data_IF_708432896065
#
_entry.id   IF_708432896065
#
_cell.length_a   1.000
_cell.length_b   1.000
_cell.length_c   1.000
_cell.angle_alpha   90.00
_cell.angle_beta   90.00
_cell.angle_gamma   90.00
#
_symmetry.space_group_name_H-M   'P 1'
#
loop_
_entity.id
_entity.type
_entity.pdbx_description
1 polymer ?
#
# COMPACT_ATOMS: atom_id res chain seq x y z
N UNK A 1 13.59 -30.70 -74.37
CA UNK A 1 12.42 -29.90 -73.44
C UNK A 1 12.65 -28.75 -73.05
N UNK A 2 12.25 -27.61 -73.02
CA UNK A 2 12.23 -26.45 -72.25
C UNK A 2 13.34 -25.35 -72.89
N UNK A 3 12.93 -24.59 -73.10
CA UNK A 3 13.70 -23.65 -74.30
C UNK A 3 13.46 -22.11 -73.04
N UNK A 4 14.52 -21.57 -72.58
CA UNK A 4 14.40 -20.05 -72.53
C UNK A 4 14.08 -18.74 -73.43
N UNK A 5 12.97 -18.27 -72.85
CA UNK A 5 12.82 -17.20 -73.45
C UNK A 5 13.15 -15.75 -73.12
N UNK A 6 14.12 -15.17 -73.81
CA UNK A 6 14.77 -13.57 -74.01
C UNK A 6 14.05 -13.38 -75.17
N UNK A 7 13.54 -12.31 -74.88
CA UNK A 7 13.09 -11.08 -75.96
C UNK A 7 13.12 -9.68 -76.11
N UNK A 8 14.10 -8.98 -76.58
CA UNK A 8 14.28 -7.72 -76.46
C UNK A 8 12.95 -6.57 -77.52
N UNK A 9 12.98 -5.60 -76.61
CA UNK A 9 12.81 -4.18 -77.70
C UNK A 9 12.16 -4.16 -78.71
N UNK A 10 11.33 -2.93 -78.93
CA UNK A 10 11.48 -1.96 -79.95
C UNK A 10 10.32 -0.70 -79.32
N UNK A 11 11.23 0.53 -79.50
CA UNK A 11 11.09 1.98 -79.51
C UNK A 11 9.87 2.55 -79.64
N UNK A 12 9.68 4.14 -78.70
CA UNK A 12 9.18 4.69 -78.26
C UNK A 12 9.05 5.67 -79.67
N UNK A 13 7.86 6.96 -79.80
CA UNK A 13 7.55 8.27 -79.62
C UNK A 13 6.41 9.08 -78.96
N UNK A 14 6.96 9.67 -77.87
CA UNK A 14 6.77 11.42 -77.58
C UNK A 14 5.66 11.80 -78.22
N UNK A 15 4.77 12.84 -77.14
CA UNK A 15 4.18 14.16 -77.39
C UNK A 15 3.75 14.62 -75.71
N UNK A 16 4.38 15.75 -75.60
CA UNK A 16 3.66 16.74 -74.36
C UNK A 16 2.78 17.40 -74.55
N UNK A 17 1.70 17.50 -73.53
CA UNK A 17 0.75 19.21 -73.47
C UNK A 17 0.02 18.66 -72.13
N UNK A 18 0.59 19.86 -70.65
CA UNK A 18 -0.12 21.30 -70.33
C UNK A 18 -1.06 21.21 -70.08
N UNK A 19 -1.25 21.39 -68.67
CA UNK A 19 -2.04 22.86 -67.63
C UNK A 19 -3.43 22.09 -67.25
N UNK A 20 -3.75 22.10 -66.04
CA UNK A 20 -3.97 22.80 -64.77
C UNK A 20 -3.63 22.33 -63.24
N UNK A 21 -3.20 23.35 -62.53
CA UNK A 21 -3.37 23.45 -60.87
C UNK A 21 -4.98 23.48 -60.40
N UNK A 22 -5.16 22.53 -60.17
CA UNK A 22 -6.40 22.72 -59.38
C UNK A 22 -6.14 22.21 -57.69
N UNK A 23 -5.69 24.09 -57.44
CA UNK A 23 -5.62 24.27 -55.60
C UNK A 23 -7.15 23.83 -55.64
N UNK A 24 -7.30 22.66 -54.81
CA UNK A 24 -8.46 23.05 -53.68
C UNK A 24 -8.05 23.19 -52.50
N UNK A 25 -8.39 24.89 -52.23
CA UNK A 25 -8.33 25.13 -50.85
C UNK A 25 -9.37 24.07 -49.87
N UNK A 26 -8.85 23.65 -49.12
CA UNK A 26 -10.05 22.91 -48.54
C UNK A 26 -10.17 24.11 -47.25
N UNK A 27 -11.81 24.07 -47.23
CA UNK A 27 -11.92 25.22 -45.95
C UNK A 27 -11.51 24.64 -44.85
N UNK A 28 -11.35 25.63 -44.23
CA UNK A 28 -11.13 25.58 -42.37
C UNK A 28 -12.41 24.62 -41.89
N UNK A 29 -11.73 23.24 -41.49
CA UNK A 29 -12.67 22.52 -40.52
C UNK A 29 -12.89 23.21 -39.22
N UNK A 30 -13.89 23.52 -38.27
CA UNK A 30 -14.30 24.51 -37.54
C UNK A 30 -13.64 23.41 -36.63
N UNK A 31 -13.66 22.08 -36.68
CA UNK A 31 -13.80 21.14 -35.84
C UNK A 31 -12.17 20.73 -35.53
N UNK A 32 -11.55 21.18 -36.45
CA UNK A 32 -10.06 21.36 -35.59
C UNK A 32 -9.42 22.03 -34.25
N UNK A 33 -10.33 23.08 -34.48
CA UNK A 33 -9.73 23.93 -32.67
C UNK A 33 -10.73 23.00 -31.71
N UNK A 34 -11.50 22.17 -32.23
CA UNK A 34 -12.52 21.96 -30.75
C UNK A 34 -11.83 20.43 -29.98
N UNK A 35 -11.33 19.73 -30.86
CA UNK A 35 -10.55 18.66 -31.10
C UNK A 35 -9.45 19.55 -30.09
N UNK A 36 -8.48 20.22 -31.00
CA UNK A 36 -6.91 20.91 -30.74
C UNK A 36 -7.33 21.58 -29.05
N UNK A 37 -8.12 21.60 -28.90
CA UNK A 37 -8.31 22.50 -27.48
C UNK A 37 -8.83 21.10 -26.43
N UNK A 38 -9.54 20.13 -26.88
CA UNK A 38 -9.36 19.10 -26.18
C UNK A 38 -8.19 18.15 -25.39
N UNK A 39 -7.54 18.18 -26.68
CA UNK A 39 -5.80 17.37 -26.77
C UNK A 39 -5.10 18.33 -25.76
N UNK A 40 -5.39 19.63 -25.80
CA UNK A 40 -3.86 21.01 -25.23
C UNK A 40 -4.55 20.86 -23.87
N UNK A 41 -6.00 20.80 -23.49
CA UNK A 41 -6.41 20.77 -21.55
C UNK A 41 -6.13 18.92 -21.37
N UNK A 42 -5.98 18.64 -22.31
CA UNK A 42 -5.64 16.48 -21.94
C UNK A 42 -3.97 16.46 -21.39
N UNK A 43 -3.53 17.23 -22.45
CA UNK A 43 -2.23 17.19 -22.31
C UNK A 43 -1.48 17.90 -21.05
N UNK A 44 -2.32 19.15 -20.82
CA UNK A 44 -2.06 20.28 -19.58
C UNK A 44 -2.42 19.25 -18.12
N UNK A 45 -3.66 18.58 -18.14
CA UNK A 45 -3.98 17.64 -17.02
C UNK A 45 -3.28 16.12 -17.16
N UNK A 46 -2.47 15.92 -18.01
CA UNK A 46 -1.62 14.57 -18.02
C UNK A 46 -0.42 15.26 -17.51
N UNK A 47 -0.02 16.21 -17.76
CA UNK A 47 0.95 16.78 -17.59
C UNK A 47 1.25 17.57 -15.80
N UNK A 48 0.20 17.48 -15.74
CA UNK A 48 -0.21 18.12 -13.94
C UNK A 48 -0.15 16.40 -12.76
N UNK A 49 -0.74 15.84 -13.50
CA UNK A 49 -1.16 14.59 -13.11
C UNK A 49 0.24 13.73 -12.56
N UNK A 50 0.93 13.57 -13.86
CA UNK A 50 2.28 13.22 -14.07
C UNK A 50 3.33 13.57 -12.78
N UNK A 51 3.73 15.21 -12.74
CA UNK A 51 4.37 15.94 -12.32
C UNK A 51 4.15 15.28 -10.48
N UNK A 52 2.74 15.56 -10.63
CA UNK A 52 2.00 14.93 -8.68
C UNK A 52 2.31 13.90 -8.62
N UNK A 53 2.58 12.91 -9.33
CA UNK A 53 2.57 11.59 -9.40
C UNK A 53 4.57 11.69 -9.13
N UNK A 54 5.18 12.07 -10.01
CA UNK A 54 6.31 12.16 -9.42
C UNK A 54 7.08 12.79 -8.62
N UNK A 55 6.35 13.91 -8.25
CA UNK A 55 7.29 14.51 -7.00
C UNK A 55 6.37 14.53 -5.60
N UNK A 56 5.11 14.81 -5.45
CA UNK A 56 4.53 14.57 -4.25
C UNK A 56 4.46 12.82 -3.96
N UNK A 57 3.97 11.82 -4.78
CA UNK A 57 3.94 10.78 -4.33
C UNK A 57 4.97 10.46 -3.51
N UNK A 58 5.83 10.32 -3.94
CA UNK A 58 7.60 9.47 -3.19
C UNK A 58 6.94 10.60 -2.27
N UNK A 59 7.10 11.79 -1.77
CA UNK A 59 7.27 11.94 -0.63
C UNK A 59 5.94 11.76 0.39
N UNK A 60 4.80 11.83 0.01
CA UNK A 60 3.76 11.00 0.78
C UNK A 60 4.41 9.73 1.42
N UNK A 61 4.19 9.10 0.51
CA UNK A 61 4.67 7.11 0.57
C UNK A 61 5.81 7.44 1.42
N UNK A 62 6.92 8.06 1.54
CA UNK A 62 8.11 8.03 2.25
C UNK A 62 7.76 8.99 3.64
N UNK A 63 6.69 9.75 3.71
CA UNK A 63 6.54 10.19 5.63
C UNK A 63 5.43 9.59 5.79
N UNK A 64 4.55 8.88 4.86
CA UNK A 64 3.60 8.30 5.31
C UNK A 64 3.38 7.33 6.68
N UNK A 65 4.58 6.69 6.90
CA UNK A 65 4.95 5.72 8.10
C UNK A 65 4.91 6.93 9.54
N UNK A 66 5.74 7.88 9.48
CA UNK A 66 6.05 8.47 10.28
C UNK A 66 4.62 9.56 10.26
N UNK A 67 3.34 10.14 9.76
CA UNK A 67 2.90 10.90 10.30
C UNK A 67 1.66 9.69 10.69
N UNK A 68 1.67 8.61 10.33
CA UNK A 68 0.52 7.38 11.01
C UNK A 68 0.77 6.85 12.38
N UNK A 69 2.04 6.67 12.51
CA UNK A 69 2.22 6.61 13.82
C UNK A 69 3.39 7.42 14.77
N UNK A 70 3.81 8.58 14.33
CA UNK A 70 4.00 9.40 15.16
C UNK A 70 2.92 10.15 16.31
N UNK A 71 1.64 9.91 16.01
CA UNK A 71 0.46 10.61 16.66
C UNK A 71 0.06 9.18 17.93
N UNK A 72 0.73 8.29 17.57
CA UNK A 72 0.25 7.08 18.27
C UNK A 72 1.66 7.14 19.57
N UNK A 73 3.11 7.02 19.58
CA UNK A 73 4.23 7.48 19.95
C UNK A 73 4.54 8.92 20.70
N UNK A 74 3.61 9.29 20.54
CA UNK A 74 3.43 10.64 20.98
C UNK A 74 2.56 11.20 21.85
N UNK A 75 1.42 9.97 21.86
CA UNK A 75 0.14 9.80 22.67
C UNK A 75 0.94 8.85 23.76
N UNK A 76 1.29 7.35 23.25
CA UNK A 76 1.73 6.67 24.32
C UNK A 76 3.04 7.47 25.59
N UNK A 77 3.79 7.87 24.73
CA UNK A 77 4.56 9.00 25.76
C UNK A 77 4.28 9.71 26.41
N UNK A 78 3.20 10.85 26.07
CA UNK A 78 2.90 11.94 26.99
C UNK A 78 1.86 11.28 28.00
N UNK A 79 0.64 10.16 28.09
CA UNK A 79 -0.28 9.88 28.42
C UNK A 79 0.52 8.75 29.68
N UNK A 80 2.42 8.32 29.38
CA UNK A 80 2.59 7.63 30.32
C UNK A 80 2.25 5.74 30.35
N UNK A 81 1.51 5.36 29.15
CA UNK A 81 0.58 4.06 29.63
C UNK A 81 0.50 3.64 27.36
N UNK A 82 0.77 2.62 27.26
CA UNK A 82 0.32 1.82 26.14
C UNK A 82 -0.86 0.76 26.48
N UNK A 83 -1.68 1.52 27.19
CA UNK A 83 -2.81 0.58 27.45
C UNK A 83 -3.61 0.45 26.08
N UNK A 84 -4.19 -0.66 25.50
CA UNK A 84 -5.40 -0.54 24.19
C UNK A 84 -4.46 -0.35 22.48
N UNK A 85 -3.01 -0.41 23.34
CA UNK A 85 -2.10 0.01 21.99
C UNK A 85 -1.65 -2.02 21.39
N UNK A 86 -1.88 -2.07 20.34
CA UNK A 86 -1.28 -3.62 19.96
C UNK A 86 0.10 -3.69 19.62
N UNK A 87 0.92 -4.14 20.19
CA UNK A 87 1.89 -4.93 20.00
C UNK A 87 2.30 -5.58 18.27
N UNK A 88 1.10 -6.04 18.40
CA UNK A 88 1.16 -7.09 16.91
C UNK A 88 1.53 -5.64 15.60
N UNK A 89 1.21 -4.81 15.75
CA UNK A 89 1.08 -3.89 14.44
C UNK A 89 2.49 -3.63 14.02
N UNK A 90 3.48 -3.32 15.27
CA UNK A 90 5.26 -3.07 14.98
C UNK A 90 5.18 -4.37 14.74
N UNK A 91 5.23 -5.54 14.93
CA UNK A 91 5.73 -6.92 14.78
C UNK A 91 5.94 -7.20 13.27
N UNK A 92 4.47 -6.98 12.40
CA UNK A 92 4.04 -6.93 11.18
C UNK A 92 4.91 -5.77 9.98
N UNK A 93 4.49 -4.74 10.67
CA UNK A 93 5.19 -3.89 10.11
C UNK A 93 6.67 -4.15 9.95
N UNK A 94 7.67 -3.97 10.89
CA UNK A 94 9.10 -4.46 11.09
C UNK A 94 9.46 -5.93 10.33
N UNK A 95 8.08 -6.78 10.66
CA UNK A 95 8.88 -8.11 9.41
C UNK A 95 8.69 -7.40 8.30
N UNK A 96 7.78 -6.59 7.88
CA UNK A 96 7.90 -6.68 6.47
C UNK A 96 8.77 -5.34 5.62
N UNK A 97 9.52 -4.83 6.39
CA UNK A 97 9.83 -3.83 6.39
C UNK A 97 11.63 -4.07 6.25
N UNK A 98 11.77 -4.80 7.09
CA UNK A 98 13.32 -5.64 7.30
C UNK A 98 13.52 -6.35 6.00
N UNK A 99 12.25 -7.34 5.74
CA UNK A 99 12.34 -7.93 4.25
C UNK A 99 12.38 -7.20 3.15
N UNK A 100 11.80 -6.34 3.25
CA UNK A 100 11.94 -5.05 1.72
C UNK A 100 13.16 -4.35 1.95
N UNK A 101 13.72 -3.97 2.64
CA UNK A 101 15.66 -3.40 3.12
C UNK A 101 16.66 -4.70 2.06
N UNK A 102 15.92 -6.15 2.92
CA UNK A 102 16.77 -7.25 2.07
C UNK A 102 16.81 -7.67 0.51
N UNK A 103 15.12 -7.17 0.58
CA UNK A 103 14.96 -7.86 -1.12
C UNK A 103 15.34 -6.53 -2.01
N UNK A 104 15.62 -5.24 -1.65
CA UNK A 104 16.14 -4.33 -2.68
C UNK A 104 17.65 -4.79 -2.93
N UNK A 105 18.60 -5.21 -2.08
CA UNK A 105 20.15 -5.72 -2.50
C UNK A 105 19.82 -6.87 -3.49
N UNK A 106 18.81 -8.04 -3.43
CA UNK A 106 18.52 -9.02 -4.51
C UNK A 106 17.98 -8.02 -5.99
N UNK A 107 17.08 -7.05 -5.64
CA UNK A 107 16.10 -6.44 -6.69
C UNK A 107 16.18 -5.22 -6.23
N UNK A 108 17.19 -4.57 -7.11
CA UNK A 108 16.99 -2.92 -6.95
C UNK A 108 15.45 -1.92 -7.53
N UNK A 109 14.97 -2.08 -6.42
CA UNK A 109 13.86 -0.95 -7.02
C UNK A 109 13.63 0.22 -6.55
N UNK A 110 12.93 0.53 -6.76
CA UNK A 110 12.81 2.75 -6.65
C UNK A 110 13.08 2.97 -5.78
N UNK A 111 13.65 4.10 -4.92
CA UNK A 111 14.33 4.39 -4.29
C UNK A 111 13.22 5.15 -3.00
N UNK A 112 12.26 5.49 -3.56
CA UNK A 112 11.33 6.08 -2.52
C UNK A 112 10.59 5.12 -2.02
N UNK A 113 10.35 4.09 -2.58
CA UNK A 113 9.99 2.39 -1.96
C UNK A 113 10.90 1.80 -0.62
N UNK A 114 12.38 1.93 -1.03
CA UNK A 114 13.26 1.51 0.10
C UNK A 114 13.63 2.60 1.20
N UNK A 115 13.41 3.74 0.99
CA UNK A 115 13.25 4.97 1.88
C UNK A 115 12.31 4.98 2.84
N UNK A 116 10.88 4.65 2.08
CA UNK A 116 9.71 4.42 2.96
C UNK A 116 10.20 2.91 3.89
N UNK A 117 10.81 1.86 3.33
CA UNK A 117 11.16 1.01 3.89
C UNK A 117 11.70 1.32 5.37
N UNK A 118 13.04 1.60 4.87
CA UNK A 118 13.80 2.22 5.73
C UNK A 118 13.12 3.19 7.03
N UNK A 119 12.46 4.09 6.84
CA UNK A 119 12.13 4.90 7.74
C UNK A 119 10.93 3.77 8.36
N UNK A 120 10.33 3.28 7.78
CA UNK A 120 9.00 2.42 9.04
C UNK A 120 9.76 1.54 9.64
N UNK A 121 11.13 0.97 9.46
CA UNK A 121 11.67 0.36 10.24
C UNK A 121 12.46 1.14 11.21
N UNK A 122 12.87 2.39 11.24
CA UNK A 122 13.13 3.03 12.17
C UNK A 122 11.83 3.50 13.26
N UNK A 123 10.51 4.07 12.56
CA UNK A 123 9.33 4.74 13.37
C UNK A 123 8.90 3.19 13.95
N UNK A 124 8.77 1.88 13.46
CA UNK A 124 8.35 1.00 14.21
C UNK A 124 9.08 0.38 15.65
N UNK A 125 10.17 0.87 15.56
CA UNK A 125 11.33 0.16 16.14
C UNK A 125 10.98 1.37 17.72
N UNK A 126 11.23 2.64 17.73
CA UNK A 126 10.95 3.39 18.23
C UNK A 126 9.33 3.13 18.98
N UNK A 127 8.46 3.19 18.15
CA UNK A 127 7.00 2.60 18.29
C UNK A 127 6.93 1.38 19.39
N UNK A 128 7.63 0.86 18.90
CA UNK A 128 7.87 -0.69 19.99
C UNK A 128 8.65 -0.51 21.44
N UNK A 129 9.84 0.05 21.03
CA UNK A 129 10.40 0.58 22.16
C UNK A 129 9.30 1.35 23.37
N UNK A 130 8.79 2.75 22.74
CA UNK A 130 7.88 3.68 23.87
C UNK A 130 6.76 2.48 24.18
N UNK A 131 6.31 1.67 23.31
CA UNK A 131 5.29 1.10 23.82
C UNK A 131 5.67 -0.11 24.69
N UNK A 132 6.51 -0.55 24.74
CA UNK A 132 7.30 -1.55 25.35
C UNK A 132 7.88 -1.14 27.16
N UNK A 133 8.12 0.23 27.17
CA UNK A 133 8.38 0.85 28.57
C UNK A 133 7.27 1.68 29.19
N UNK A 134 6.11 2.15 28.12
CA UNK A 134 4.72 2.54 28.83
C UNK A 134 3.82 1.19 29.23
N UNK A 135 4.80 0.29 29.39
CA UNK A 135 3.52 -1.06 29.39
C UNK A 135 2.48 -0.62 30.82
N UNK A 136 1.01 -1.43 30.90
CA UNK A 136 0.49 -0.98 31.94
C UNK A 136 1.11 -2.11 32.99
N UNK A 137 0.78 -1.89 34.48
CA UNK A 137 1.13 -2.93 35.89
C UNK A 137 0.29 -3.98 35.39
N UNK A 138 0.49 -5.62 35.99
CA UNK A 138 -0.10 -6.85 36.08
C UNK A 138 -1.48 -6.52 36.48
N UNK A 139 -2.29 -7.19 35.48
CA UNK A 139 -3.46 -7.42 35.27
C UNK A 139 -4.16 -6.12 34.34
N UNK A 140 -3.86 -5.21 33.69
CA UNK A 140 -4.11 -4.21 33.00
C UNK A 140 -4.21 -4.70 31.24
N UNK A 141 -2.98 -5.83 31.14
CA UNK A 141 -2.44 -5.92 29.79
C UNK A 141 -3.74 -6.59 29.03
N UNK A 142 -4.48 -6.55 29.59
CA UNK A 142 -5.68 -7.42 28.96
C UNK A 142 -6.62 -6.84 27.67
N UNK A 143 -6.53 -5.59 27.10
CA UNK A 143 -6.27 -4.83 25.60
C UNK A 143 -4.91 -4.78 24.82
N UNK A 144 -3.92 -5.38 25.36
CA UNK A 144 -2.53 -4.74 24.50
C UNK A 144 -2.26 -6.13 23.47
N UNK A 145 -3.14 -6.84 23.40
CA UNK A 145 -3.13 -8.13 22.27
C UNK A 145 -4.03 -8.11 21.22
N UNK A 146 -5.07 -6.70 21.22
CA UNK A 146 -6.00 -6.52 20.04
C UNK A 146 -5.86 -5.71 19.39
N UNK A 147 -4.80 -6.05 18.33
CA UNK A 147 -4.64 -5.04 17.03
C UNK A 147 -5.94 -3.86 16.41
N UNK A 148 -6.97 -4.58 16.49
CA UNK A 148 -8.50 -4.34 15.92
C UNK A 148 -9.57 -4.28 16.50
N UNK A 149 -10.31 -3.32 16.44
CA UNK A 149 -11.16 -2.46 17.43
C UNK A 149 -12.51 -3.84 17.49
N UNK A 150 -13.17 -3.82 18.83
CA UNK A 150 -14.51 -3.75 19.20
C UNK A 150 -14.74 -5.02 19.91
N UNK A 151 -13.43 -6.21 20.30
CA UNK A 151 -13.48 -7.13 20.72
C UNK A 151 -13.93 -6.91 22.13
N UNK A 152 -15.16 -7.47 22.58
CA UNK A 152 -15.92 -7.93 23.91
C UNK A 152 -15.01 -8.42 25.38
N UNK A 153 -14.79 -7.93 26.65
CA UNK A 153 -14.42 -8.72 27.52
C UNK A 153 -14.64 -10.06 28.14
N UNK A 154 -14.64 -11.14 26.72
CA UNK A 154 -15.46 -12.44 27.23
C UNK A 154 -14.32 -13.35 26.32
N UNK A 155 -14.18 -13.16 25.11
CA UNK A 155 -13.41 -14.23 24.24
C UNK A 155 -11.80 -14.16 24.02
N UNK A 156 -11.94 -15.80 24.64
CA UNK A 156 -10.67 -16.71 24.64
C UNK A 156 -9.47 -16.16 24.34
N UNK A 157 -8.22 -16.40 25.09
CA UNK A 157 -7.02 -16.26 25.38
C UNK A 157 -6.82 -16.79 24.06
N UNK A 158 -6.10 -16.31 23.22
CA UNK A 158 -5.80 -16.95 22.38
C UNK A 158 -4.00 -16.96 22.50
N UNK A 159 -3.65 -17.84 23.75
CA UNK A 159 -2.60 -17.96 24.13
C UNK A 159 -1.60 -18.42 22.67
N UNK A 160 -0.06 -17.82 22.27
CA UNK A 160 0.14 -18.04 21.10
C UNK A 160 1.24 -19.18 21.34
N UNK A 161 1.56 -20.21 20.60
CA UNK A 161 2.43 -20.93 20.59
C UNK A 161 3.92 -19.94 21.25
N UNK A 162 4.67 -20.70 22.92
CA UNK A 162 5.35 -19.65 23.08
C UNK A 162 5.48 -18.53 23.59
N UNK A 163 4.20 -17.98 23.56
CA UNK A 163 4.06 -16.75 24.01
C UNK A 163 4.66 -15.61 22.89
N UNK A 164 4.36 -16.09 21.53
CA UNK A 164 4.92 -15.26 20.63
C UNK A 164 5.02 -13.70 20.50
N UNK A 165 5.49 -12.96 20.70
CA UNK A 165 5.21 -11.77 20.70
C UNK A 165 4.40 -10.95 21.64
N UNK A 166 4.12 -11.47 22.56
CA UNK A 166 3.13 -11.55 23.99
C UNK A 166 4.17 -11.56 25.34
N UNK A 167 5.75 -11.19 25.03
CA UNK A 167 6.50 -11.31 26.19
C UNK A 167 6.27 -10.55 27.20
N UNK A 168 6.42 -10.28 28.69
CA UNK A 168 6.92 -9.30 29.58
C UNK A 168 7.58 -8.72 30.04
N UNK A 169 9.11 -9.71 29.14
CA UNK A 169 10.45 -8.95 29.56
C UNK A 169 9.97 -8.09 27.89
N UNK A 170 11.41 -6.96 27.83
CA UNK A 170 11.77 -6.36 26.89
C UNK A 170 12.59 -7.42 25.79
N UNK A 171 13.71 -7.72 26.50
CA UNK A 171 14.38 -7.98 25.63
C UNK A 171 14.45 -9.39 24.39
N UNK A 172 13.15 -10.79 24.83
CA UNK A 172 12.86 -11.39 24.01
C UNK A 172 12.45 -10.55 22.32
N UNK A 173 11.77 -9.57 22.33
CA UNK A 173 11.46 -8.58 21.54
C UNK A 173 12.43 -7.91 20.50
N UNK A 174 13.61 -7.72 21.22
CA UNK A 174 14.92 -7.13 20.07
C UNK A 174 15.65 -8.40 19.88
N UNK A 175 15.94 -9.64 20.96
CA UNK A 175 16.38 -10.96 20.30
C UNK A 175 15.93 -11.53 19.23
N UNK A 176 14.63 -11.64 19.30
CA UNK A 176 13.45 -11.78 17.55
C UNK A 176 14.14 -11.02 16.38
N UNK A 177 14.27 -9.84 17.04
CA UNK A 177 14.45 -8.98 15.48
C UNK A 177 15.98 -8.83 15.10
N UNK A 178 17.01 -9.12 16.30
CA UNK A 178 18.94 -9.23 16.04
C UNK A 178 18.56 -10.66 15.10
N UNK A 179 18.15 -11.73 15.71
CA UNK A 179 18.23 -12.93 15.44
C UNK A 179 17.52 -12.95 13.55
N UNK A 180 16.34 -12.54 13.41
CA UNK A 180 15.30 -12.26 12.66
C UNK A 180 16.60 -11.53 11.23
N UNK A 181 16.91 -10.46 11.74
CA UNK A 181 17.53 -9.52 10.96
C UNK A 181 18.99 -10.22 10.40
N UNK A 182 19.60 -10.69 11.36
CA UNK A 182 21.08 -11.79 11.06
C UNK A 182 20.77 -13.31 10.15
N UNK A 183 19.85 -14.01 10.37
CA UNK A 183 19.09 -14.85 9.38
C UNK A 183 19.17 -14.21 7.79
N UNK A 184 18.40 -13.25 7.76
CA UNK A 184 18.20 -12.83 6.19
C UNK A 184 19.62 -12.16 5.64
N UNK A 185 20.37 -11.95 6.91
CA UNK A 185 21.80 -11.81 6.24
C UNK A 185 22.25 -12.62 5.85
N UNK A 186 22.38 -13.86 6.64
CA UNK A 186 23.03 -14.86 6.30
C UNK A 186 22.31 -15.41 4.60
N UNK A 187 21.12 -15.39 4.95
CA UNK A 187 20.26 -15.92 3.58
C UNK A 187 20.99 -14.98 2.13
N UNK A 188 21.08 -13.88 2.84
CA UNK A 188 21.03 -13.57 1.52
C UNK A 188 22.60 -13.29 1.42
N UNK A 189 23.56 -13.87 1.92
CA UNK A 189 25.14 -14.22 1.50
C UNK A 189 25.04 -15.26 0.76
N UNK A 190 24.40 -16.55 1.53
CA UNK A 190 24.26 -17.71 0.93
C UNK A 190 23.56 -17.97 -0.14
N UNK A 191 23.08 -17.19 -0.51
CA UNK A 191 21.58 -17.75 -1.74
C UNK A 191 21.28 -16.44 -2.63
N UNK A 192 21.37 -15.04 -1.79
CA UNK A 192 20.74 -13.84 -2.80
C UNK A 192 21.52 -13.14 -4.12
N UNK A 193 21.61 -14.72 -4.48
CA UNK A 193 22.25 -14.69 -6.15
C UNK A 193 21.20 -15.09 -7.03
N UNK A 194 20.51 -16.37 -6.18
CA UNK A 194 19.49 -16.89 -6.60
C UNK A 194 17.92 -15.97 -7.06
N UNK A 195 17.71 -15.93 -8.07
CA UNK A 195 15.88 -15.08 -8.64
C UNK A 195 15.37 -15.49 -7.89
N UNK A 196 14.97 -16.92 -7.66
CA UNK A 196 14.11 -17.82 -7.31
C UNK A 196 14.09 -17.20 -5.39
N UNK A 197 14.92 -16.88 -4.91
CA UNK A 197 15.43 -16.37 -3.13
C UNK A 197 14.51 -15.51 -3.43
N UNK A 198 15.46 -14.47 -4.64
CA UNK A 198 15.15 -12.33 -4.37
C UNK A 198 13.77 -12.86 -4.87
N UNK A 199 13.12 -13.32 -5.90
CA UNK A 199 11.25 -12.97 -5.74
C UNK A 199 10.86 -13.50 -4.68
N UNK A 200 10.82 -14.67 -3.93
CA UNK A 200 10.17 -15.51 -3.19
C UNK A 200 10.27 -14.10 -1.49
N UNK A 201 11.53 -13.68 -1.30
CA UNK A 201 11.48 -12.81 -0.16
C UNK A 201 10.75 -11.84 -0.53
N UNK A 202 10.70 -11.04 -1.85
CA UNK A 202 9.97 -9.78 -2.61
C UNK A 202 8.67 -10.05 -2.03
N UNK A 203 7.80 -11.24 -3.01
CA UNK A 203 6.41 -11.32 -2.40
C UNK A 203 6.06 -12.07 -1.17
N UNK A 204 7.31 -12.34 -0.31
CA UNK A 204 6.63 -12.74 1.18
C UNK A 204 6.48 -11.25 2.38
N UNK A 205 7.94 -10.59 1.52
CA UNK A 205 7.90 -9.14 2.23
C UNK A 205 6.31 -8.03 1.99
N UNK A 206 6.32 -8.71 1.17
CA UNK A 206 4.94 -7.53 0.46
C UNK A 206 3.99 -8.42 0.63
N UNK A 207 3.82 -9.64 0.81
CA UNK A 207 2.17 -10.51 1.40
C UNK A 207 1.99 -9.94 2.62
N UNK A 208 3.29 -9.97 3.76
CA UNK A 208 2.93 -9.71 5.51
C UNK A 208 1.98 -8.37 5.72
N UNK A 209 2.65 -7.36 4.63
CA UNK A 209 2.22 -5.84 4.80
C UNK A 209 0.59 -6.22 4.32
N UNK A 210 0.92 -6.79 2.92
CA UNK A 210 -0.73 -6.41 2.61
C UNK A 210 -2.30 -7.42 3.39
N UNK A 211 -1.57 -8.26 4.04
CA UNK A 211 -2.56 -9.19 4.68
C UNK A 211 -2.88 -8.49 5.99
N UNK A 212 -2.27 -7.26 6.31
CA UNK A 212 -2.68 -6.18 7.97
C UNK A 212 -3.63 -5.82 7.72
N UNK A 213 -4.85 -5.37 6.83
CA UNK A 213 -6.24 -5.10 7.24
C UNK A 213 -7.10 -6.52 7.36
N UNK A 214 -6.71 -7.62 6.91
CA UNK A 214 -7.31 -9.02 7.24
C UNK A 214 -8.03 -9.25 8.85
N UNK A 215 -7.39 -8.88 9.68
CA UNK A 215 -7.67 -9.32 10.69
C UNK A 215 -8.78 -8.36 11.24
N UNK A 216 -8.81 -6.98 11.09
CA UNK A 216 -9.98 -5.81 11.51
C UNK A 216 -11.00 -6.42 10.42
N UNK A 217 -10.97 -6.98 8.80
CA UNK A 217 -12.12 -7.34 8.17
C UNK A 217 -13.16 -8.70 9.00
N UNK A 218 -12.08 -9.18 9.80
CA UNK A 218 -12.86 -10.12 9.75
C UNK A 218 -13.33 -10.05 11.86
N UNK A 219 -12.63 -9.14 12.62
CA UNK A 219 -13.34 -8.51 13.79
C UNK A 219 -14.82 -7.79 13.17
N UNK A 220 -15.11 -6.60 12.34
CA UNK A 220 -15.45 -6.35 11.94
C UNK A 220 -17.27 -7.05 11.20
N UNK A 221 -16.70 -8.21 10.82
CA UNK A 221 -17.68 -9.22 9.99
C UNK A 221 -17.75 -10.15 11.39
N UNK A 222 -17.22 -10.52 12.33
CA UNK A 222 -17.87 -11.11 13.45
C UNK A 222 -18.63 -10.50 13.97
N UNK A 223 -18.30 -9.63 15.11
CA UNK A 223 -19.04 -8.43 15.78
C UNK A 223 -20.28 -7.52 14.64
N UNK A 224 -20.24 -7.83 13.46
CA UNK A 224 -21.03 -6.60 12.78
C UNK A 224 -21.25 -5.50 13.20
N UNK A 225 -20.04 -4.91 13.67
CA UNK A 225 -20.17 -3.67 14.12
C UNK A 225 -18.66 -3.01 13.63
N UNK A 226 -18.57 -2.07 13.69
CA UNK A 226 -17.17 -0.92 13.41
C UNK A 226 -16.71 -0.25 14.41
N UNK A 227 -17.61 -0.44 15.63
CA UNK A 227 -17.27 0.45 17.10
C UNK A 227 -15.80 -0.23 17.23
N UNK A 228 -15.49 1.24 17.50
CA UNK A 228 -13.73 1.17 17.99
C UNK A 228 -13.17 1.46 16.87
N UNK A 229 -13.46 1.47 15.20
CA UNK A 229 -12.16 1.29 14.52
C UNK A 229 -12.46 2.50 14.08
N UNK A 230 -11.21 3.28 13.79
CA UNK A 230 -11.28 5.14 14.27
C UNK A 230 -11.41 5.17 12.19
N UNK A 231 -12.20 6.00 11.81
CA UNK A 231 -12.34 6.72 10.94
C UNK A 231 -11.06 7.49 10.00
N UNK A 232 -10.68 8.14 10.94
CA UNK A 232 -9.22 8.91 10.45
C UNK A 232 -8.09 7.59 9.90
N UNK A 233 -7.91 6.72 10.70
CA UNK A 233 -6.96 5.67 10.07
C UNK A 233 -7.77 5.29 8.93
N UNK A 234 -8.53 4.60 8.85
CA UNK A 234 -9.19 3.98 7.90
C UNK A 234 -9.46 5.11 6.33
N UNK A 235 -9.70 6.16 6.76
CA UNK A 235 -8.93 7.05 5.93
C UNK A 235 -7.73 7.23 5.38
N UNK A 236 -6.57 7.53 5.97
CA UNK A 236 -5.42 7.33 5.90
C UNK A 236 -4.75 6.09 4.70
N UNK A 237 -5.54 4.93 4.95
CA UNK A 237 -5.10 4.03 4.44
C UNK A 237 -5.79 4.10 3.20
N UNK A 238 -6.68 4.38 2.96
CA UNK A 238 -7.76 4.27 1.78
C UNK A 238 -6.66 5.54 0.83
N UNK A 239 -6.69 6.91 1.40
CA UNK A 239 -5.60 8.01 0.61
C UNK A 239 -4.09 7.25 0.34
N UNK A 240 -3.49 6.44 1.37
CA UNK A 240 -2.16 5.86 0.89
C UNK A 240 -2.44 4.88 0.08
N UNK A 241 -3.24 4.20 -0.44
CA UNK A 241 -3.37 2.98 -1.32
C UNK A 241 -3.49 3.97 -2.74
N UNK A 242 -4.08 4.59 -2.49
CA UNK A 242 -4.53 5.61 -4.09
C UNK A 242 -3.21 6.26 -4.49
N UNK A 243 -2.79 6.80 -3.44
CA UNK A 243 -1.08 7.39 -3.88
C UNK A 243 -0.36 6.05 -4.28
N UNK A 244 -0.02 5.20 -3.23
CA UNK A 244 0.65 4.05 -3.46
C UNK A 244 0.12 3.38 -5.28
N UNK A 245 -0.76 3.46 -5.90
CA UNK A 245 -1.17 2.63 -6.71
C UNK A 245 -1.07 3.88 -7.87
N UNK A 246 -1.50 4.89 -7.60
CA UNK A 246 -1.17 6.00 -8.63
C UNK A 246 0.69 5.89 -9.15
N UNK A 247 1.39 5.87 -7.94
CA UNK A 247 3.26 5.74 -7.85
C UNK A 247 3.38 4.38 -8.99
N UNK A 248 2.53 3.43 -8.41
CA UNK A 248 3.34 2.04 -8.72
C UNK A 248 2.93 1.58 -10.21
N UNK A 249 1.87 2.43 -11.06
CA UNK A 249 1.71 2.17 -12.22
C UNK A 249 1.89 2.99 -12.99
N UNK A 250 1.89 4.75 -12.56
CA UNK A 250 1.59 6.16 -13.55
C UNK A 250 3.31 6.85 -13.04
N UNK A 251 4.72 6.16 -12.19
CA UNK A 251 5.55 6.93 -11.69
C UNK A 251 6.49 6.13 -13.01
N UNK A 252 7.25 6.97 -13.51
CA UNK A 252 8.45 6.36 -14.33
C UNK A 252 9.56 5.96 -13.79
N UNK A 253 9.66 5.17 -12.63
CA UNK A 253 10.17 4.11 -12.28
C UNK A 253 9.50 2.74 -12.14
N UNK A 254 10.92 1.90 -11.88
CA UNK A 254 10.30 0.76 -12.35
C UNK A 254 10.35 -0.03 -11.05
N UNK A 255 9.11 0.06 -10.72
CA UNK A 255 8.47 -0.71 -9.90
C UNK A 255 8.17 -2.50 -9.77
N UNK A 256 8.87 -3.35 -9.20
CA UNK A 256 8.22 -4.59 -9.06
C UNK A 256 7.02 -5.54 -9.55
N UNK A 257 6.74 -6.34 -10.02
CA UNK A 257 5.49 -6.71 -10.18
C UNK A 257 4.67 -7.15 -8.61
N UNK A 258 5.78 -7.79 -7.55
CA UNK A 258 5.35 -7.97 -6.08
C UNK A 258 4.68 -6.77 -5.47
N UNK A 259 5.22 -5.33 -5.77
CA UNK A 259 4.33 -4.54 -5.32
C UNK A 259 3.31 -4.33 -5.79
N UNK A 260 3.15 -4.27 -7.07
CA UNK A 260 1.63 -3.75 -8.08
C UNK A 260 1.01 -5.21 -7.37
N UNK A 261 1.25 -6.18 -7.30
CA UNK A 261 0.12 -7.12 -7.11
C UNK A 261 -0.22 -6.66 -5.59
N UNK A 262 0.58 -7.44 -4.64
CA UNK A 262 0.41 -7.44 -3.11
C UNK A 262 0.03 -6.02 -2.75
N UNK A 263 0.03 -4.85 -3.19
CA UNK A 263 -0.54 -3.18 -3.48
C UNK A 263 -2.06 -3.05 -3.57
N UNK A 264 -2.08 -3.93 -4.93
CA UNK A 264 -3.78 -3.78 -5.23
C UNK A 264 -4.20 -4.71 -4.63
N UNK A 265 -3.63 -6.16 -3.55
CA UNK A 265 -4.53 -6.69 -2.80
C UNK A 265 -4.78 -5.74 -1.65
N UNK A 266 -4.02 -5.09 -1.19
CA UNK A 266 -4.13 -4.34 -0.33
C UNK A 266 -5.30 -3.38 -0.31
N UNK A 267 -5.62 -2.71 -1.19
CA UNK A 267 -5.71 -1.70 -1.95
C UNK A 267 -7.68 -1.75 -1.49
N UNK A 268 -8.15 -3.13 -2.27
CA UNK A 268 -8.87 -3.92 -2.08
C UNK A 268 -9.52 -4.25 -0.71
N UNK A 269 -8.53 -4.81 0.10
CA UNK A 269 -8.51 -5.13 1.61
C UNK A 269 -9.21 -3.73 2.23
N UNK A 270 -8.43 -2.51 2.35
CA UNK A 270 -8.98 -1.21 2.52
C UNK A 270 -10.13 -0.64 2.13
N UNK A 271 -10.49 -0.74 0.71
CA UNK A 271 -11.53 -0.29 0.33
C UNK A 271 -12.65 -1.43 1.24
N UNK A 272 -12.49 -3.04 0.88
CA UNK A 272 -13.83 -3.87 1.52
C UNK A 272 -13.72 -2.88 2.67
N UNK A 273 -12.87 -3.25 3.77
CA UNK A 273 -13.18 -2.24 5.15
C UNK A 273 -13.84 -0.67 5.40
N UNK A 274 -13.69 -0.07 4.61
CA UNK A 274 -14.52 0.85 3.82
C UNK A 274 -15.92 0.81 3.61
N UNK A 275 -16.24 -0.30 3.13
CA UNK A 275 -17.18 -0.83 2.42
C UNK A 275 -18.01 -1.87 4.40
N UNK A 276 -17.34 -2.10 5.13
CA UNK A 276 -17.82 -2.74 6.36
C UNK A 276 -18.14 -1.54 7.15
N UNK A 277 -17.34 -0.28 7.25
CA UNK A 277 -17.86 0.91 8.11
C UNK A 277 -18.94 1.45 7.79
N UNK A 278 -19.29 1.92 6.43
CA UNK A 278 -20.36 2.08 6.08
C UNK A 278 -21.84 1.43 6.16
N UNK A 279 -21.37 -0.15 5.96
CA UNK A 279 -22.58 -0.81 6.78
C UNK A 279 -22.86 -1.22 7.60
N UNK A 280 -22.34 -1.10 8.81
CA UNK A 280 -22.35 -1.80 9.91
C UNK A 280 -22.33 -0.56 10.41
N UNK A 281 -21.89 0.78 10.62
CA UNK A 281 -21.87 1.74 11.47
C UNK A 281 -21.45 1.40 12.88
N UNK A 282 -21.95 1.89 13.68
CA UNK A 282 -20.88 1.44 15.12
C UNK A 282 -21.86 0.21 16.13
N UNK A 283 -22.86 -0.57 14.69
CA UNK A 283 -24.06 -1.86 15.14
C UNK A 283 -25.15 -1.64 15.98
N UNK A 284 -26.08 -2.73 15.55
CA UNK A 284 -27.46 -2.68 16.43
C UNK A 284 -27.51 -2.30 17.76
N UNK A 285 -26.74 -2.14 18.78
CA UNK A 285 -26.47 -2.04 20.07
C UNK A 285 -26.77 -0.40 19.72
N UNK A 286 -26.39 0.35 19.39
CA UNK A 286 -26.35 1.94 19.33
C UNK A 286 -28.15 2.08 19.21
N UNK A 287 -28.32 1.91 18.31
CA UNK A 287 -29.81 1.91 17.12
C UNK A 287 -30.89 1.69 18.56
N UNK A 288 -30.04 0.10 19.02
CA UNK A 288 -31.28 0.13 20.56
C UNK A 288 -31.20 1.18 21.68
N UNK A 289 -30.28 1.50 22.17
CA UNK A 289 -29.82 2.21 22.89
C UNK A 289 -30.30 3.93 22.46
N UNK A 290 -30.41 4.07 21.27
CA UNK A 290 -31.13 5.46 20.86
C UNK A 290 -32.35 5.40 21.51
N UNK A 291 -33.29 3.86 20.63
CA UNK A 291 -34.96 3.82 20.66
C UNK A 291 -34.91 3.90 22.42
N UNK A 292 -34.44 2.84 23.40
CA UNK A 292 -34.67 3.34 24.70
C UNK A 292 -34.16 5.19 25.26
N UNK A 293 -33.53 5.52 24.67
CA UNK A 293 -33.58 6.74 24.91
C UNK A 293 -34.43 8.27 24.62
N UNK A 294 -35.55 7.42 23.62
CA UNK A 294 -36.50 8.11 23.19
C UNK A 294 -37.20 8.56 24.18
N UNK A 295 -37.27 9.84 24.69
CA UNK A 295 -38.97 10.37 25.42
C UNK A 295 -39.86 10.20 25.04
N UNK A 296 -40.16 9.50 23.53
CA UNK A 296 -41.27 8.88 23.35
C UNK A 296 -41.91 7.65 23.88
N UNK A 297 -41.14 7.08 24.24
CA UNK A 297 -41.27 5.77 24.53
C UNK A 297 -41.12 5.51 26.26
N UNK A 298 -40.88 6.48 26.82
CA UNK A 298 -41.05 6.40 28.12
C UNK A 298 -41.95 7.15 28.77
#
# INVERSE_FOLDING_TARGET
METKDLAWQVSCPRRQALLFPITWKSKISPYSGMHAISTDVYSSIMSLISWVINHIAPIFIVTSPVTSYGDQVWSMHSKRSSAGFSLDIPLIMLVASVLKVFYWFGARYDAPLLIQASIMVFVQVVLLQVALVNRPPFGAQHSLNKPFAGATDGDSYVTRPFNFWQWRSRKPYWQFLAYYTVTLAALQLLVGTSEFYIGLQGYVALSVEAILPIPQILENHRSRSSKGFRLSVLVNWLVGDVFKMAYFFLSEGEVPWAFKLCGMFQAACDCYLGLQYWMYGEGIDAAVDIDLKDPRLA
#
